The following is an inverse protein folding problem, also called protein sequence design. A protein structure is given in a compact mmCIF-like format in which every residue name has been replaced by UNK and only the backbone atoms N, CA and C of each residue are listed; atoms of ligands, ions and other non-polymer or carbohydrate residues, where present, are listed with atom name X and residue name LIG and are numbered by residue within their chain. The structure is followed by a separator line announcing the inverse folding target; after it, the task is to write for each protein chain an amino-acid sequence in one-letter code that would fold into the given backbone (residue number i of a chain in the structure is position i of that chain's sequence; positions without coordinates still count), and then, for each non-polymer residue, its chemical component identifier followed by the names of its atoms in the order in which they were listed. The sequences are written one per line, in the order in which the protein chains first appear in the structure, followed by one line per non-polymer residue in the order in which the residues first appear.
data_IF_898453051330
#
_entry.id   IF_898453051330
#
_cell.length_a   1.000
_cell.length_b   1.000
_cell.length_c   1.000
_cell.angle_alpha   90.00
_cell.angle_beta   90.00
_cell.angle_gamma   90.00
#
_symmetry.space_group_name_H-M   'P 1'
#
loop_
_entity.id
_entity.type
_entity.pdbx_description
1 polymer ?
#
# COMPACT_ATOMS: atom_id res chain seq x y z
N UNK A 1 -43.68 28.21 31.49
CA UNK A 1 -43.91 26.78 31.45
C UNK A 1 -45.03 26.99 30.29
N UNK A 2 -45.07 26.76 29.09
CA UNK A 2 -46.45 26.36 28.48
C UNK A 2 -46.19 25.51 27.15
N UNK A 3 -47.16 24.26 27.23
CA UNK A 3 -46.77 23.01 26.64
C UNK A 3 -47.12 22.88 25.33
N UNK A 4 -46.21 22.16 24.24
CA UNK A 4 -46.16 21.89 23.34
C UNK A 4 -47.69 21.14 22.68
N UNK A 5 -48.62 21.29 23.33
CA UNK A 5 -50.02 20.22 23.03
C UNK A 5 -51.03 20.77 22.26
N UNK A 6 -51.03 22.23 21.97
CA UNK A 6 -51.90 23.01 21.35
C UNK A 6 -52.11 23.51 20.25
N UNK A 7 -51.78 22.86 19.34
CA UNK A 7 -51.69 23.24 17.50
C UNK A 7 -52.33 22.31 16.71
N UNK A 8 -53.41 21.18 16.74
CA UNK A 8 -54.09 20.74 16.13
C UNK A 8 -55.86 20.77 16.54
N UNK A 9 -56.58 21.68 16.42
CA UNK A 9 -57.92 21.63 15.98
C UNK A 9 -58.47 22.86 15.53
N UNK A 10 -58.88 23.17 14.51
CA UNK A 10 -59.53 24.03 13.78
C UNK A 10 -59.45 24.08 12.80
N UNK A 11 -59.95 23.59 11.72
CA UNK A 11 -61.18 23.40 11.36
C UNK A 11 -61.38 23.37 10.52
N UNK A 12 -62.34 22.46 9.64
CA UNK A 12 -62.81 22.14 8.03
C UNK A 12 -63.71 23.13 7.52
N UNK A 13 -63.01 23.46 6.33
CA UNK A 13 -63.76 23.90 5.48
C UNK A 13 -63.87 23.32 3.52
N UNK A 14 -65.10 22.74 3.50
CA UNK A 14 -65.04 22.09 1.55
C UNK A 14 -65.49 23.21 0.53
N UNK A 15 -64.46 23.63 0.05
CA UNK A 15 -64.56 24.28 -1.26
C UNK A 15 -64.19 23.12 -2.66
N UNK A 16 -65.49 23.33 -3.29
CA UNK A 16 -64.90 22.25 -4.88
C UNK A 16 -64.53 23.45 -5.23
N UNK A 17 -63.62 23.25 -6.06
CA UNK A 17 -63.18 24.35 -7.02
C UNK A 17 -62.28 23.80 -7.63
N UNK A 18 -62.61 23.99 -9.53
CA UNK A 18 -62.32 23.59 -10.62
C UNK A 18 -60.87 22.94 -10.77
N UNK A 19 -60.12 22.30 -11.51
CA UNK A 19 -59.24 21.46 -11.48
C UNK A 19 -58.45 22.74 -12.80
N UNK A 20 -57.47 23.66 -12.11
CA UNK A 20 -56.81 24.17 -13.47
C UNK A 20 -55.30 22.97 -13.16
N UNK A 21 -55.18 22.39 -13.77
CA UNK A 21 -53.56 21.40 -13.98
C UNK A 21 -52.50 21.84 -14.47
N UNK A 22 -51.63 23.12 -13.48
CA UNK A 22 -50.55 23.60 -13.86
C UNK A 22 -49.33 22.53 -13.66
N UNK A 23 -48.92 21.85 -14.89
CA UNK A 23 -47.70 20.95 -15.07
C UNK A 23 -46.59 21.31 -14.37
N UNK A 24 -46.25 21.75 -13.43
CA UNK A 24 -45.00 22.02 -13.19
C UNK A 24 -44.00 21.36 -14.23
N UNK A 25 -43.15 21.91 -14.93
CA UNK A 25 -42.16 21.49 -15.23
C UNK A 25 -41.43 20.51 -14.20
N UNK A 26 -41.60 19.19 -13.54
CA UNK A 26 -40.61 18.16 -13.03
C UNK A 26 -39.36 18.66 -13.79
N UNK A 27 -38.02 19.25 -12.75
CA UNK A 27 -36.85 18.72 -13.34
C UNK A 27 -36.72 17.34 -13.21
N UNK A 28 -36.84 16.53 -14.01
CA UNK A 28 -36.22 15.48 -14.87
C UNK A 28 -34.83 16.07 -14.98
N UNK A 29 -33.66 15.95 -14.36
CA UNK A 29 -32.59 16.18 -14.49
C UNK A 29 -32.31 14.73 -15.46
N UNK A 30 -31.75 15.03 -17.06
CA UNK A 30 -31.98 14.11 -17.50
C UNK A 30 -30.43 14.45 -17.41
N UNK A 31 -29.92 13.06 -16.82
CA UNK A 31 -28.70 12.86 -17.12
C UNK A 31 -27.92 12.70 -18.26
N UNK A 32 -27.59 13.88 -18.53
CA UNK A 32 -26.10 13.97 -19.80
C UNK A 32 -26.10 12.70 -19.94
N UNK A 33 -26.01 11.73 -20.68
CA UNK A 33 -25.20 10.91 -21.41
C UNK A 33 -24.01 11.44 -22.30
N UNK A 34 -23.44 11.21 -20.76
CA UNK A 34 -21.77 11.57 -21.24
C UNK A 34 -21.18 11.12 -22.19
N UNK A 35 -20.75 11.32 -23.49
CA UNK A 35 -19.95 10.89 -24.21
C UNK A 35 -18.78 10.07 -23.92
N UNK A 36 -18.66 8.67 -24.10
CA UNK A 36 -17.81 8.09 -23.77
C UNK A 36 -15.87 8.09 -24.36
N UNK A 37 -15.12 8.65 -23.02
CA UNK A 37 -13.90 9.02 -22.83
C UNK A 37 -13.14 7.94 -23.37
N UNK A 38 -13.39 6.50 -23.29
CA UNK A 38 -12.60 5.29 -23.38
C UNK A 38 -12.48 4.47 -22.27
N UNK A 39 -11.40 3.55 -22.72
CA UNK A 39 -11.29 2.48 -21.32
C UNK A 39 -9.78 2.53 -20.85
N UNK A 40 -9.99 2.87 -19.28
CA UNK A 40 -7.96 2.31 -18.72
C UNK A 40 -8.44 0.95 -17.94
N UNK A 41 -7.65 0.00 -18.36
CA UNK A 41 -7.20 -1.05 -17.77
C UNK A 41 -6.47 -0.61 -16.61
N UNK A 42 -6.20 -1.95 -15.36
CA UNK A 42 -5.38 -1.35 -14.46
C UNK A 42 -4.98 -2.37 -13.45
N UNK A 43 -3.52 -2.64 -13.98
CA UNK A 43 -3.32 -4.15 -13.47
C UNK A 43 -2.94 -4.00 -11.71
N UNK A 44 -3.28 -4.93 -11.40
CA UNK A 44 -3.05 -4.55 -9.53
C UNK A 44 -3.72 -3.51 -8.81
N UNK A 45 -4.89 -4.40 -7.88
CA UNK A 45 -5.24 -4.09 -6.58
C UNK A 45 -4.74 -3.54 -5.71
N UNK A 46 -3.85 -3.43 -5.46
CA UNK A 46 -3.33 -2.42 -4.18
C UNK A 46 -3.80 -1.35 -4.35
N UNK A 47 -3.06 -0.57 -2.91
CA UNK A 47 -3.43 0.65 -2.69
C UNK A 47 -3.85 1.72 -3.94
N UNK A 48 -3.02 1.39 -4.77
CA UNK A 48 -2.83 2.69 -5.97
C UNK A 48 -3.77 2.51 -6.91
N UNK A 49 -4.02 0.76 -7.60
CA UNK A 49 -4.71 0.42 -8.33
C UNK A 49 -6.50 0.61 -8.12
N UNK A 50 -6.77 0.25 -7.02
CA UNK A 50 -7.99 0.53 -6.11
C UNK A 50 -8.03 2.08 -6.15
N UNK A 51 -7.66 2.70 -5.71
CA UNK A 51 -7.67 4.46 -5.67
C UNK A 51 -8.06 4.95 -6.88
N UNK A 52 -7.22 4.51 -8.25
CA UNK A 52 -7.40 4.77 -9.37
C UNK A 52 -8.54 4.85 -9.87
N UNK A 53 -8.96 3.20 -9.78
CA UNK A 53 -10.30 2.53 -10.16
C UNK A 53 -11.42 3.68 -9.44
N UNK A 54 -11.57 3.51 -8.50
CA UNK A 54 -12.91 4.98 -8.16
C UNK A 54 -12.32 5.63 -8.49
N UNK A 55 -11.79 6.62 -8.48
CA UNK A 55 -11.34 8.30 -8.21
C UNK A 55 -11.15 8.02 -10.60
N UNK A 56 -11.04 7.19 -10.81
CA UNK A 56 -11.22 7.55 -12.52
C UNK A 56 -12.79 7.30 -12.73
N UNK A 57 -13.63 6.62 -12.11
CA UNK A 57 -14.93 6.78 -12.09
C UNK A 57 -16.01 7.98 -11.72
N UNK A 58 -15.42 8.02 -10.36
CA UNK A 58 -15.79 9.47 -9.69
C UNK A 58 -15.62 10.24 -10.61
N UNK A 59 -14.51 10.91 -10.68
CA UNK A 59 -13.94 12.42 -11.82
C UNK A 59 -14.45 12.34 -13.23
N UNK A 60 -14.25 11.57 -13.76
CA UNK A 60 -15.06 11.09 -15.18
C UNK A 60 -16.34 11.28 -15.19
N UNK A 61 -17.07 11.29 -13.58
CA UNK A 61 -18.62 11.16 -13.76
C UNK A 61 -18.90 9.65 -14.84
N UNK A 62 -18.26 8.98 -14.87
CA UNK A 62 -18.51 7.47 -15.81
C UNK A 62 -18.12 7.31 -17.15
N UNK A 63 -17.66 8.60 -17.47
CA UNK A 63 -17.82 9.06 -18.62
C UNK A 63 -15.98 7.80 -19.12
N UNK A 64 -15.60 7.41 -18.21
CA UNK A 64 -14.16 5.98 -18.04
C UNK A 64 -15.13 5.25 -18.48
N UNK A 65 -14.42 3.76 -19.09
CA UNK A 65 -15.10 2.47 -18.71
C UNK A 65 -13.77 1.87 -17.87
N UNK A 66 -13.62 1.47 -16.56
CA UNK A 66 -12.46 1.27 -16.22
C UNK A 66 -12.48 -0.72 -15.13
N UNK A 67 -11.61 -1.35 -15.90
CA UNK A 67 -11.39 -2.64 -15.39
C UNK A 67 -10.04 -2.81 -14.55
N UNK A 68 -10.40 -3.18 -13.69
CA UNK A 68 -9.35 -3.42 -12.28
C UNK A 68 -9.35 -5.30 -12.61
N UNK A 69 -7.95 -5.60 -12.85
CA UNK A 69 -7.47 -6.70 -12.88
C UNK A 69 -6.52 -6.74 -11.56
N UNK A 70 -6.25 -8.02 -10.80
CA UNK A 70 -5.75 -9.07 -9.89
C UNK A 70 -5.63 -10.22 -9.80
N UNK A 71 -4.87 -10.88 -9.71
CA UNK A 71 -4.94 -12.57 -9.05
C UNK A 71 -5.31 -12.78 -8.03
N UNK A 72 -5.39 -11.80 -7.28
CA UNK A 72 -6.08 -12.49 -5.80
C UNK A 72 -7.72 -11.67 -5.50
N UNK A 73 -8.23 -12.52 -5.33
CA UNK A 73 -9.85 -11.79 -5.47
C UNK A 73 -10.36 -10.92 -4.50
N UNK A 74 -9.29 -10.91 -3.20
CA UNK A 74 -9.51 -10.10 -1.82
C UNK A 74 -8.41 -9.53 -1.40
N UNK A 75 -8.34 -8.05 -1.31
CA UNK A 75 -7.12 -7.34 -0.70
C UNK A 75 -6.97 -7.66 0.66
N UNK A 76 -5.70 -8.03 0.91
CA UNK A 76 -4.87 -7.80 2.39
C UNK A 76 -4.00 -6.37 2.83
N UNK A 77 -4.17 -5.93 3.44
CA UNK A 77 -3.33 -4.83 3.78
C UNK A 77 -2.51 -5.38 4.28
N UNK A 78 -0.86 -4.61 3.32
CA UNK A 78 0.62 -4.92 4.18
C UNK A 78 0.77 -3.80 5.34
N UNK A 79 0.09 -2.79 5.42
CA UNK A 79 0.29 -2.14 6.59
C UNK A 79 -0.57 -2.81 7.60
N UNK A 80 -0.74 -2.76 8.66
CA UNK A 80 -0.74 -3.15 10.01
C UNK A 80 -0.66 -4.70 10.16
N UNK A 81 -0.04 -5.37 9.01
CA UNK A 81 -0.04 -6.44 8.91
C UNK A 81 1.48 -7.36 10.02
N UNK A 82 1.88 -6.52 10.46
CA UNK A 82 2.95 -6.62 11.85
C UNK A 82 1.92 -6.68 12.49
N UNK A 83 0.87 -5.87 13.29
CA UNK A 83 0.04 -6.18 14.97
C UNK A 83 -0.52 -8.17 14.13
N UNK A 84 -0.69 -8.58 12.97
CA UNK A 84 -1.10 -9.66 12.80
C UNK A 84 0.46 -10.82 13.45
N UNK A 85 1.43 -10.35 13.15
CA UNK A 85 2.64 -11.47 13.33
C UNK A 85 2.62 -11.27 15.06
N UNK A 86 2.96 -9.99 15.76
CA UNK A 86 2.81 -9.66 16.84
C UNK A 86 1.00 -10.19 17.69
N UNK A 87 0.35 -10.48 16.88
CA UNK A 87 -0.75 -11.30 17.93
C UNK A 87 -1.51 -10.51 18.05
N UNK A 88 -1.91 -9.25 18.47
CA UNK A 88 -2.49 -7.96 18.32
C UNK A 88 -4.22 -7.85 17.66
N UNK A 89 -3.55 -8.57 16.28
CA UNK A 89 -4.90 -8.54 15.14
C UNK A 89 -4.76 -9.68 14.54
N UNK A 90 -6.21 -10.18 14.04
CA UNK A 90 -5.79 -11.24 12.85
C UNK A 90 -6.00 -10.83 11.56
N UNK A 91 -5.57 -11.86 10.64
CA UNK A 91 -5.63 -11.46 9.24
C UNK A 91 -6.72 -11.05 8.84
N UNK A 92 -8.39 -11.99 9.19
CA UNK A 92 -9.07 -11.12 8.72
C UNK A 92 -9.83 -9.64 8.82
N UNK A 93 -9.26 -8.92 10.27
CA UNK A 93 -9.21 -8.08 10.42
C UNK A 93 -8.45 -7.05 9.31
N UNK A 94 -7.70 -7.41 8.83
CA UNK A 94 -7.14 -6.87 7.28
C UNK A 94 -7.15 -7.25 5.72
N UNK A 95 -8.21 -7.60 6.05
CA UNK A 95 -8.54 -8.10 4.71
C UNK A 95 -9.85 -7.47 4.46
N UNK A 96 -10.06 -7.32 3.24
CA UNK A 96 -11.05 -6.46 2.48
C UNK A 96 -11.39 -6.51 1.44
N UNK A 97 -12.93 -6.71 1.06
CA UNK A 97 -13.79 -6.76 -0.43
C UNK A 97 -13.11 -5.91 -0.97
N UNK A 98 -13.23 -6.21 -2.19
CA UNK A 98 -13.20 -5.46 -3.36
C UNK A 98 -14.73 -4.83 -4.03
N UNK A 99 -15.73 -5.35 -3.69
CA UNK A 99 -17.00 -5.58 -4.35
C UNK A 99 -17.75 -4.34 -4.42
N UNK A 100 -17.53 -3.28 -3.39
CA UNK A 100 -18.27 -1.73 -3.18
C UNK A 100 -17.61 -0.94 -4.58
N UNK A 101 -16.41 -1.39 -5.19
CA UNK A 101 -15.91 -0.83 -6.27
C UNK A 101 -16.89 -0.72 -7.55
N UNK A 102 -17.62 -2.05 -7.48
CA UNK A 102 -18.74 -2.06 -8.66
C UNK A 102 -19.70 -0.85 -8.36
N UNK A 103 -20.03 -0.14 -7.56
CA UNK A 103 -21.27 0.47 -7.20
C UNK A 103 -20.99 1.71 -7.99
N UNK A 104 -19.36 2.15 -7.65
CA UNK A 104 -18.72 3.24 -9.00
C UNK A 104 -18.64 2.34 -10.18
N UNK A 105 -19.08 1.08 -11.00
CA UNK A 105 -18.97 0.83 -12.11
C UNK A 105 -17.42 0.63 -12.40
N UNK A 106 -16.77 0.09 -11.43
CA UNK A 106 -15.44 -0.68 -11.99
C UNK A 106 -15.81 -1.96 -12.32
N UNK A 107 -15.09 -2.27 -13.43
CA UNK A 107 -15.07 -3.91 -13.77
C UNK A 107 -13.82 -4.58 -13.05
N UNK A 108 -14.47 -5.89 -11.98
CA UNK A 108 -13.63 -6.36 -11.34
C UNK A 108 -13.29 -7.60 -11.86
N UNK A 109 -11.83 -7.65 -12.25
CA UNK A 109 -11.25 -9.15 -12.96
C UNK A 109 -10.44 -9.51 -12.24
N UNK A 110 -10.68 -11.20 -12.12
CA UNK A 110 -9.81 -12.01 -10.98
C UNK A 110 -9.16 -12.84 -11.75
N UNK A 111 -8.10 -12.50 -12.59
CA UNK A 111 -6.86 -13.51 -13.40
C UNK A 111 -5.12 -12.92 -13.34
N UNK A 112 -4.63 -13.59 -13.53
CA UNK A 112 -3.16 -13.04 -13.88
C UNK A 112 -2.70 -12.26 -15.65
N UNK A 113 -2.47 -11.54 -15.56
CA UNK A 113 -2.03 -10.41 -16.63
C UNK A 113 -1.03 -11.35 -17.12
N UNK A 114 -0.31 -11.93 -18.25
CA UNK A 114 1.00 -12.63 -18.66
C UNK A 114 1.57 -11.33 -19.51
N UNK A 115 1.14 -10.60 -20.37
CA UNK A 115 2.00 -9.58 -21.10
C UNK A 115 0.83 -8.96 -21.51
N UNK A 116 1.44 -7.43 -21.75
CA UNK A 116 1.14 -6.13 -22.75
C UNK A 116 1.65 -6.03 -24.14
N UNK A 117 0.94 -6.28 -24.84
CA UNK A 117 1.02 -5.43 -26.58
C UNK A 117 0.85 -4.07 -26.37
N UNK A 118 2.02 -3.13 -26.09
CA UNK A 118 1.90 -1.62 -25.85
C UNK A 118 1.39 -1.01 -27.69
N UNK A 119 1.90 -1.64 -28.71
CA UNK A 119 2.00 -1.09 -30.26
C UNK A 119 0.21 -1.30 -30.11
N UNK A 120 -0.08 -2.29 -30.03
CA UNK A 120 -2.06 -2.93 -29.88
C UNK A 120 -2.41 -1.96 -28.69
N UNK A 121 -1.75 -1.79 -28.02
CA UNK A 121 -2.98 -1.85 -26.69
C UNK A 121 -3.70 -2.37 -26.31
N UNK A 122 -2.91 -4.15 -26.12
CA UNK A 122 -3.41 -5.14 -25.83
C UNK A 122 -3.20 -5.95 -24.48
N UNK A 123 -3.91 -6.20 -23.70
CA UNK A 123 -3.80 -6.90 -22.70
C UNK A 123 -3.87 -8.18 -22.44
N UNK A 124 -3.07 -9.39 -21.82
CA UNK A 124 -3.32 -10.51 -22.32
C UNK A 124 -3.19 -11.46 -20.94
N UNK A 125 -4.09 -12.14 -20.64
CA UNK A 125 -4.76 -12.92 -19.60
C UNK A 125 -4.02 -14.17 -19.44
N UNK A 126 -4.47 -14.90 -18.53
CA UNK A 126 -3.47 -16.30 -18.36
C UNK A 126 -4.69 -17.07 -18.62
N UNK A 127 -5.77 -17.32 -18.11
CA UNK A 127 -7.08 -18.26 -18.12
C UNK A 127 -8.37 -17.84 -18.33
N UNK A 128 -8.73 -16.75 -17.85
CA UNK A 128 -10.36 -16.64 -17.44
C UNK A 128 -11.29 -15.93 -18.80
N UNK A 129 -10.00 -14.83 -19.34
CA UNK A 129 -10.61 -13.70 -19.94
C UNK A 129 -10.03 -13.89 -21.42
N UNK A 130 -10.64 -13.27 -22.34
CA UNK A 130 -9.94 -13.06 -23.83
C UNK A 130 -8.62 -11.76 -23.69
N UNK A 131 -8.11 -11.77 -24.48
CA UNK A 131 -7.37 -10.78 -24.98
C UNK A 131 -8.32 -9.20 -25.39
N UNK A 132 -8.04 -7.75 -23.89
CA UNK A 132 -8.62 -7.04 -23.73
C UNK A 132 -7.99 -5.66 -24.44
N UNK A 133 -8.59 -4.75 -25.22
CA UNK A 133 -8.00 -3.39 -25.54
C UNK A 133 -8.07 -2.59 -24.43
N UNK A 134 -7.41 -1.38 -24.66
CA UNK A 134 -7.11 0.14 -23.76
C UNK A 134 -6.90 1.05 -24.08
N UNK A 135 -7.34 2.26 -23.88
CA UNK A 135 -7.33 3.63 -24.54
C UNK A 135 -5.69 4.27 -23.04
N UNK A 136 -5.85 4.04 -22.30
CA UNK A 136 -4.98 3.98 -21.18
C UNK A 136 -4.86 2.66 -20.20
N UNK A 137 -3.13 2.87 -19.91
CA UNK A 137 -2.70 1.57 -18.83
C UNK A 137 -2.38 2.69 -17.61
N UNK A 138 -2.95 1.39 -16.54
CA UNK A 138 -2.55 1.91 -15.23
C UNK A 138 -1.39 0.55 -14.75
N UNK A 139 -0.23 0.79 -14.08
CA UNK A 139 0.14 -0.51 -14.08
C UNK A 139 0.80 -0.13 -12.06
N UNK A 140 -0.21 -1.05 -11.23
CA UNK A 140 0.33 -0.96 -9.34
C UNK A 140 0.50 -2.15 -9.11
N UNK A 141 1.96 -2.71 -9.49
CA UNK A 141 1.92 -4.04 -9.71
C UNK A 141 2.68 -4.29 -7.94
N UNK A 142 3.00 -3.02 -7.40
CA UNK A 142 4.00 -3.24 -6.48
C UNK A 142 5.57 -3.58 -6.35
N UNK A 143 6.09 -4.35 -5.68
CA UNK A 143 7.12 -5.05 -5.70
C UNK A 143 7.08 -6.74 -6.03
N UNK A 144 8.66 -6.90 -6.31
CA UNK A 144 8.96 -8.11 -6.35
C UNK A 144 10.28 -8.71 -5.27
N UNK A 145 10.71 -9.45 -5.08
CA UNK A 145 12.32 -10.04 -4.50
C UNK A 145 13.38 -10.51 -5.35
N UNK A 146 13.98 -10.00 -5.14
CA UNK A 146 15.50 -10.06 -5.84
C UNK A 146 16.14 -11.23 -4.84
N UNK A 147 15.52 -13.00 -5.13
CA UNK A 147 15.77 -13.57 -4.23
C UNK A 147 17.27 -14.32 -4.93
N UNK A 148 17.64 -13.51 -6.49
CA UNK A 148 18.85 -13.96 -7.08
C UNK A 148 20.01 -13.28 -5.96
N UNK A 149 19.96 -12.27 -5.18
CA UNK A 149 20.95 -12.35 -4.31
C UNK A 149 20.74 -12.51 -3.15
N UNK A 150 20.11 -13.66 -2.84
CA UNK A 150 20.14 -14.74 -1.95
C UNK A 150 20.24 -16.14 -2.23
N UNK A 151 21.79 -16.52 -2.75
CA UNK A 151 21.61 -18.27 -2.95
C UNK A 151 20.53 -19.09 -2.74
N UNK A 152 21.37 -19.10 -1.30
CA UNK A 152 20.08 -20.19 -0.60
C UNK A 152 18.77 -20.00 0.05
N UNK A 153 18.24 -19.04 -1.27
CA UNK A 153 16.79 -19.18 -0.94
C UNK A 153 16.02 -18.90 -1.98
N UNK A 154 16.97 -19.50 -3.44
CA UNK A 154 16.31 -20.15 -4.27
C UNK A 154 15.56 -20.92 -4.51
N UNK A 155 13.97 -21.01 -4.96
CA UNK A 155 13.21 -22.16 -4.30
C UNK A 155 12.27 -22.02 -3.79
N UNK A 156 11.20 -22.78 -4.32
CA UNK A 156 9.70 -22.49 -3.14
C UNK A 156 9.82 -23.19 -1.77
N UNK A 157 10.76 -24.16 -1.83
CA UNK A 157 10.61 -24.97 -0.48
C UNK A 157 11.34 -23.82 0.03
N UNK A 158 13.13 -23.72 0.33
CA UNK A 158 13.17 -22.52 0.92
C UNK A 158 12.50 -21.50 1.17
N UNK A 159 11.98 -20.73 0.39
CA UNK A 159 11.38 -19.46 0.54
C UNK A 159 9.89 -19.79 1.48
N UNK A 160 9.51 -21.22 1.58
CA UNK A 160 8.48 -21.07 2.14
C UNK A 160 9.04 -21.68 3.83
N UNK A 161 10.29 -22.12 4.03
CA UNK A 161 11.06 -22.15 5.47
C UNK A 161 11.04 -20.74 5.93
N UNK A 162 12.14 -20.10 5.27
CA UNK A 162 12.71 -18.75 5.25
C UNK A 162 11.92 -17.77 5.06
N UNK A 163 10.90 -17.56 5.42
CA UNK A 163 9.91 -16.14 5.53
C UNK A 163 10.05 -14.56 5.35
N UNK A 164 9.70 -14.29 4.12
CA UNK A 164 9.94 -12.69 4.39
C UNK A 164 8.50 -12.35 4.93
N UNK A 165 7.65 -12.67 4.88
CA UNK A 165 6.32 -12.34 5.41
C UNK A 165 5.96 -10.61 5.04
N UNK A 166 6.38 -10.20 4.10
CA UNK A 166 6.61 -8.74 3.40
C UNK A 166 5.42 -8.37 2.41
N UNK A 167 4.73 -9.38 1.98
CA UNK A 167 3.43 -9.28 1.31
C UNK A 167 2.64 -9.58 2.04
N UNK A 168 1.37 -9.19 2.95
CA UNK A 168 0.30 -10.29 3.49
C UNK A 168 -0.32 -11.01 2.82
N UNK A 169 -0.29 -11.70 3.59
CA UNK A 169 -1.26 -13.22 3.44
C UNK A 169 -0.94 -14.83 4.46
N UNK A 170 -0.98 -15.35 3.67
CA UNK A 170 -0.57 -16.72 4.21
C UNK A 170 1.35 -16.97 5.19
N UNK A 171 2.08 -16.04 4.53
CA UNK A 171 3.66 -16.06 5.16
C UNK A 171 3.23 -15.05 5.87
N UNK A 172 2.09 -14.25 6.48
CA UNK A 172 1.74 -13.39 7.25
C UNK A 172 2.06 -14.49 8.97
N UNK A 173 0.52 -15.33 8.69
CA UNK A 173 0.55 -16.06 9.59
C UNK A 173 1.33 -17.58 9.68
N UNK A 174 2.05 -17.51 8.73
CA UNK A 174 3.09 -19.02 8.78
C UNK A 174 4.12 -18.50 9.72
N UNK A 175 4.46 -17.14 9.94
CA UNK A 175 5.94 -16.16 10.54
C UNK A 175 5.19 -16.28 11.83
N UNK A 176 3.82 -15.80 12.16
CA UNK A 176 3.16 -16.08 13.73
C UNK A 176 3.10 -17.31 14.14
N UNK A 177 2.77 -18.40 13.62
CA UNK A 177 3.22 -19.79 13.88
C UNK A 177 4.38 -19.84 14.50
N UNK A 178 5.89 -19.59 13.23
CA UNK A 178 7.21 -20.15 13.68
C UNK A 178 7.28 -19.66 15.35
N UNK A 179 7.05 -17.99 15.53
CA UNK A 179 7.56 -17.03 16.61
C UNK A 179 6.67 -18.06 17.68
N UNK A 180 5.10 -18.45 17.63
CA UNK A 180 4.98 -19.39 19.00
C UNK A 180 5.70 -20.76 18.79
N UNK A 181 5.91 -21.33 17.88
CA UNK A 181 6.70 -22.61 17.93
C UNK A 181 8.07 -22.21 18.13
N UNK A 182 8.64 -21.68 18.29
CA UNK A 182 9.85 -21.08 18.94
C UNK A 182 10.35 -21.54 20.39
N UNK A 183 11.20 -22.04 20.55
CA UNK A 183 11.88 -22.65 22.03
C UNK A 183 11.56 -20.86 22.69
N UNK A 184 11.63 -21.31 24.10
CA UNK A 184 11.19 -20.40 25.40
C UNK A 184 12.47 -18.85 25.55
N UNK A 185 13.95 -20.02 24.78
CA UNK A 185 14.91 -19.56 25.09
C UNK A 185 15.05 -18.73 23.53
N UNK A 186 14.71 -18.97 22.48
CA UNK A 186 15.02 -19.09 21.15
C UNK A 186 15.18 -17.75 20.62
N UNK A 187 15.30 -17.86 19.63
CA UNK A 187 16.50 -16.71 18.61
C UNK A 187 15.36 -16.28 17.34
N UNK A 188 15.10 -15.04 17.34
CA UNK A 188 14.53 -15.01 15.98
C UNK A 188 15.42 -14.06 15.14
N UNK A 189 15.33 -13.74 14.00
CA UNK A 189 16.88 -13.15 13.18
C UNK A 189 15.76 -12.75 12.37
N UNK A 190 16.11 -11.10 12.18
CA UNK A 190 15.60 -10.84 11.00
C UNK A 190 16.47 -10.15 10.19
N UNK A 191 16.67 -9.45 8.90
CA UNK A 191 17.50 -9.04 7.99
C UNK A 191 16.81 -8.40 7.20
N UNK A 192 17.42 -6.86 7.06
CA UNK A 192 16.94 -5.56 6.36
C UNK A 192 17.67 -5.46 4.92
N UNK A 193 17.09 -5.54 3.81
CA UNK A 193 17.72 -5.03 2.71
C UNK A 193 18.33 -3.22 2.49
N UNK A 194 19.45 -3.45 1.99
CA UNK A 194 19.68 -2.18 1.89
C UNK A 194 18.66 -1.33 1.13
N UNK A 195 18.57 -0.20 1.25
CA UNK A 195 17.98 0.78 0.47
C UNK A 195 18.00 1.22 -0.44
N UNK A 196 16.83 1.30 -1.66
CA UNK A 196 15.40 1.83 -1.37
C UNK A 196 14.34 0.07 -1.58
N UNK A 197 13.52 -0.10 -0.26
CA UNK A 197 12.90 -0.78 0.24
C UNK A 197 11.22 -0.83 0.24
N UNK A 198 10.04 -0.87 0.30
CA UNK A 198 8.60 -1.05 0.33
C UNK A 198 8.84 -0.60 2.08
N UNK A 199 8.32 0.31 2.33
CA UNK A 199 7.93 0.10 3.90
C UNK A 199 9.22 0.70 5.31
N UNK A 200 10.20 1.60 4.55
CA UNK A 200 10.64 1.86 5.38
C UNK A 200 11.11 1.55 6.99
N UNK A 201 9.80 2.33 7.66
CA UNK A 201 9.63 1.93 9.22
C UNK A 201 9.51 0.28 9.17
N UNK A 202 8.85 -0.03 8.16
CA UNK A 202 8.21 -1.17 8.67
C UNK A 202 9.02 -2.73 8.90
N UNK A 203 10.18 -2.96 8.97
CA UNK A 203 11.04 -3.96 9.50
C UNK A 203 11.31 -3.36 11.00
N UNK A 204 11.63 -2.29 11.53
CA UNK A 204 11.57 -2.20 12.57
C UNK A 204 10.23 -1.98 13.26
N UNK A 205 9.29 -1.65 13.23
CA UNK A 205 7.90 -1.72 13.19
C UNK A 205 7.73 -3.45 13.54
N UNK A 206 8.02 -4.11 12.56
CA UNK A 206 8.00 -6.00 13.07
C UNK A 206 8.68 -6.38 14.16
N UNK A 207 10.11 -5.73 14.59
CA UNK A 207 11.08 -5.96 15.39
C UNK A 207 9.97 -5.66 16.77
N UNK A 208 9.88 -4.43 16.62
CA UNK A 208 8.80 -3.90 17.90
C UNK A 208 7.69 -5.40 18.45
N UNK A 209 6.66 -5.18 17.58
CA UNK A 209 5.88 -6.65 17.38
C UNK A 209 5.73 -7.67 17.83
N UNK A 210 7.23 -8.41 17.37
CA UNK A 210 7.83 -9.70 17.60
C UNK A 210 8.33 -9.43 19.29
N UNK A 211 9.16 -8.41 19.59
CA UNK A 211 9.64 -8.29 20.62
C UNK A 211 8.21 -7.90 21.70
N UNK A 212 7.30 -7.31 21.56
CA UNK A 212 5.95 -7.53 22.22
C UNK A 212 5.68 -8.39 22.48
N UNK A 213 5.35 -9.27 21.66
CA UNK A 213 5.10 -10.78 21.78
C UNK A 213 6.05 -11.47 22.63
N UNK A 214 7.28 -11.72 22.30
CA UNK A 214 8.14 -11.98 22.90
C UNK A 214 8.22 -12.40 24.78
N UNK A 215 8.40 -11.00 25.19
CA UNK A 215 8.26 -10.50 26.15
C UNK A 215 6.98 -10.69 27.17
N UNK A 216 5.76 -10.95 26.23
CA UNK A 216 4.99 -12.20 27.26
C UNK A 216 4.55 -13.48 27.20
N UNK A 217 5.50 -13.58 26.52
CA UNK A 217 5.12 -15.55 25.62
C UNK A 217 6.20 -16.10 26.05
N UNK A 218 7.54 -15.61 25.88
CA UNK A 218 8.95 -16.06 25.93
C UNK A 218 10.15 -15.02 26.29
N UNK A 219 10.00 -14.77 27.35
CA UNK A 219 11.00 -13.58 28.06
C UNK A 219 12.25 -13.61 28.34
N UNK A 220 12.84 -15.02 27.68
CA UNK A 220 14.31 -15.40 27.64
C UNK A 220 14.87 -15.44 26.17
N UNK A 221 13.45 -14.96 25.17
CA UNK A 221 14.33 -14.85 23.74
C UNK A 221 14.64 -13.56 23.39
N UNK A 222 15.40 -13.93 22.32
CA UNK A 222 16.43 -12.72 21.92
C UNK A 222 16.18 -12.50 20.42
N UNK A 223 16.19 -11.17 19.82
CA UNK A 223 15.87 -10.98 18.52
C UNK A 223 17.72 -10.24 17.95
N UNK A 224 17.48 -10.76 17.32
CA UNK A 224 18.62 -10.33 15.83
C UNK A 224 18.27 -9.22 14.57
N UNK A 225 18.85 -8.11 15.13
CA UNK A 225 18.36 -7.95 13.51
C UNK A 225 19.54 -7.34 13.09
N UNK A 226 19.86 -7.97 11.96
CA UNK A 226 20.48 -7.20 10.80
C UNK A 226 20.34 -6.43 9.65
N UNK A 227 20.77 -5.23 9.78
CA UNK A 227 20.11 -4.16 8.72
C UNK A 227 21.43 -4.02 7.86
N UNK A 228 21.75 -3.92 6.49
CA UNK A 228 22.34 -3.42 5.26
C UNK A 228 22.54 -2.14 5.71
N UNK A 229 21.60 -1.37 6.36
CA UNK A 229 22.10 0.10 6.63
C UNK A 229 22.69 0.72 7.45
N UNK A 230 23.29 1.73 7.11
CA UNK A 230 24.21 2.48 8.72
C UNK A 230 23.44 2.91 9.71
N UNK A 231 22.03 3.64 9.23
CA UNK A 231 21.20 4.02 10.63
C UNK A 231 19.76 3.18 10.27
N UNK A 232 18.76 3.15 11.25
CA UNK A 232 17.94 3.08 11.17
C UNK A 232 16.72 3.97 9.64
N UNK A 233 16.57 3.81 8.86
CA UNK A 233 15.82 4.50 7.82
C UNK A 233 14.73 5.28 7.78
N UNK A 234 14.44 5.25 8.89
CA UNK A 234 13.01 5.88 9.30
C UNK A 234 12.36 6.36 11.13
N UNK A 235 12.39 7.40 11.36
CA UNK A 235 12.41 7.27 12.63
C UNK A 235 13.17 6.59 13.92
N UNK A 236 14.52 6.77 13.66
CA UNK A 236 15.88 5.85 14.21
C UNK A 236 15.49 6.38 15.87
N UNK A 237 15.51 7.58 16.40
CA UNK A 237 15.61 8.02 17.42
C UNK A 237 14.28 7.06 18.68
N UNK A 238 13.37 7.48 17.75
CA UNK A 238 12.30 7.12 18.28
C UNK A 238 12.12 5.46 18.40
N UNK A 239 12.28 4.51 17.51
CA UNK A 239 12.49 3.42 17.48
C UNK A 239 13.45 3.08 18.67
N UNK A 240 14.81 3.29 18.44
CA UNK A 240 15.74 3.08 19.95
C UNK A 240 14.78 3.64 21.05
N UNK A 241 14.79 4.44 21.25
CA UNK A 241 13.95 4.75 22.85
C UNK A 241 12.82 3.67 22.93
N UNK A 242 11.91 3.36 21.96
CA UNK A 242 10.91 2.19 21.98
C UNK A 242 11.54 1.03 22.65
N UNK A 243 12.62 0.60 21.83
CA UNK A 243 13.42 -0.71 22.74
C UNK A 243 14.50 -0.59 23.43
N UNK A 244 14.96 0.64 24.05
CA UNK A 244 15.69 0.77 25.71
C UNK A 244 14.11 0.54 26.59
N UNK A 245 13.04 1.15 26.13
CA UNK A 245 12.52 1.62 27.59
C UNK A 245 10.91 0.06 27.80
N UNK A 246 11.00 -0.51 27.01
CA UNK A 246 9.79 -1.68 26.31
C UNK A 246 10.29 -2.80 25.90
N UNK A 247 12.03 -3.01 25.97
CA UNK A 247 12.36 -4.25 25.23
C UNK A 247 14.29 -4.44 25.29
N UNK A 248 13.74 -3.72 26.97
CA UNK A 248 15.53 -3.45 27.06
C UNK A 248 16.27 -4.91 27.65
N UNK A 249 17.36 -5.26 26.52
CA UNK A 249 18.38 -6.96 26.69
C UNK A 249 17.95 -7.26 25.75
N UNK A 250 16.53 -7.00 24.69
CA UNK A 250 16.30 -8.10 24.51
C UNK A 250 16.34 -8.17 22.60
N UNK A 251 16.53 -7.05 22.47
CA UNK A 251 17.12 -6.62 20.73
C UNK A 251 18.85 -6.16 20.52
N UNK A 252 19.25 -7.22 20.01
CA UNK A 252 20.43 -6.57 19.55
C UNK A 252 20.40 -6.32 18.13
N UNK A 253 20.22 -5.27 17.33
CA UNK A 253 20.78 -4.06 16.23
C UNK A 253 21.81 -4.24 15.87
N UNK A 254 22.24 -4.77 14.76
CA UNK A 254 23.68 -4.89 13.88
C UNK A 254 23.13 -3.99 12.73
N UNK A 255 23.49 -2.73 12.65
CA UNK A 255 23.76 -1.87 11.33
C UNK A 255 25.08 -2.59 10.56
N UNK A 256 24.82 -2.12 9.44
CA UNK A 256 26.20 -2.24 7.93
C UNK A 256 26.04 -4.23 7.98
N UNK A 257 25.31 -5.03 8.29
CA UNK A 257 25.16 -6.02 8.03
C UNK A 257 24.20 -6.87 7.24
N UNK A 258 24.45 -6.14 6.18
CA UNK A 258 23.86 -7.32 4.81
C UNK A 258 23.94 -8.86 4.47
N UNK A 259 22.72 -9.51 4.57
CA UNK A 259 22.58 -10.63 4.55
C UNK A 259 22.56 -11.13 2.82
N UNK A 260 23.95 -12.07 3.03
CA UNK A 260 24.92 -12.68 1.40
C UNK A 260 24.38 -13.99 1.00
N UNK A 261 23.59 -14.81 1.96
CA UNK A 261 23.37 -15.94 1.65
C UNK A 261 22.28 -16.67 3.34
N UNK A 262 21.83 -17.74 3.03
CA UNK A 262 20.86 -18.30 3.78
C UNK A 262 21.34 -19.85 3.85
N UNK A 263 21.84 -20.19 4.65
CA UNK A 263 22.11 -21.97 4.85
C UNK A 263 20.22 -21.98 5.98
N UNK A 264 19.41 -22.62 4.75
CA UNK A 264 18.11 -23.18 5.59
C UNK A 264 17.98 -24.24 6.19
N UNK A 265 18.94 -25.13 6.12
CA UNK A 265 18.82 -26.22 6.90
C UNK A 265 19.57 -26.34 7.97
N UNK A 266 20.78 -25.43 8.02
CA UNK A 266 21.17 -24.95 9.38
C UNK A 266 20.73 -23.73 9.65
N UNK A 267 19.36 -23.74 9.34
CA UNK A 267 18.77 -22.02 10.10
C UNK A 267 19.83 -21.11 10.12
N UNK A 268 20.82 -21.00 9.49
CA UNK A 268 21.88 -19.79 9.44
C UNK A 268 21.96 -18.55 8.68
N UNK A 269 21.79 -17.51 8.67
CA UNK A 269 21.69 -16.30 7.54
C UNK A 269 23.43 -16.17 7.96
N UNK A 270 24.12 -15.71 6.76
CA UNK A 270 25.31 -15.30 6.39
C UNK A 270 25.44 -13.93 6.03
N UNK A 271 26.48 -12.79 6.71
CA UNK A 271 27.06 -11.83 6.19
C UNK A 271 28.70 -11.94 5.37
N UNK A 272 28.77 -10.68 5.25
CA UNK A 272 30.35 -11.00 5.04
C UNK A 272 31.10 -10.95 5.93
N UNK A 273 30.62 -11.43 7.05
CA UNK A 273 31.77 -11.42 8.29
C UNK A 273 31.30 -12.52 9.21
N UNK A 274 30.20 -12.52 9.67
CA UNK A 274 29.42 -13.62 10.30
C UNK A 274 29.09 -14.74 9.95
N UNK A 275 27.90 -15.39 10.60
CA UNK A 275 27.34 -16.32 10.18
C UNK A 275 26.21 -16.65 11.54
N UNK A 276 25.01 -15.97 11.52
CA UNK A 276 24.43 -16.17 12.40
C UNK A 276 23.41 -16.91 12.74
N UNK A 277 22.96 -18.22 13.43
CA UNK A 277 22.48 -19.19 13.54
C UNK A 277 21.10 -18.32 14.38
N UNK A 278 19.74 -18.59 13.79
CA UNK A 278 18.72 -18.88 14.25
C UNK A 278 17.23 -19.82 14.51
N UNK A 279 16.69 -19.62 15.90
CA UNK A 279 15.63 -20.40 15.42
C UNK A 279 14.28 -20.48 14.88
N UNK A 280 14.35 -18.83 14.14
CA UNK A 280 13.30 -18.35 13.43
C UNK A 280 14.05 -17.09 12.60
N UNK A 281 13.82 -17.85 11.08
CA UNK A 281 14.26 -16.84 10.22
C UNK A 281 13.69 -15.69 9.16
N UNK A 282 13.88 -14.76 9.44
CA UNK A 282 12.66 -13.57 8.87
C UNK A 282 13.71 -13.02 7.78
N UNK A 283 13.49 -13.30 6.37
CA UNK A 283 14.50 -12.67 5.70
C UNK A 283 13.84 -11.73 5.02
N UNK A 284 13.95 -10.51 4.79
CA UNK A 284 13.51 -10.03 3.39
C UNK A 284 14.81 -9.44 2.55
N UNK A 285 13.94 -10.34 1.22
CA UNK A 285 15.52 -10.45 0.30
C UNK A 285 15.40 -8.41 0.01
N UNK A 286 16.31 -8.20 -0.93
CA UNK A 286 16.16 -6.86 -1.74
C UNK A 286 15.04 -6.71 -2.93
N UNK A 287 14.64 -5.73 -3.37
CA UNK A 287 13.42 -5.43 -3.54
C UNK A 287 13.61 -5.06 -5.02
N UNK A 288 12.58 -5.34 -6.22
CA UNK A 288 12.47 -4.30 -7.14
C UNK A 288 10.95 -4.01 -7.78
N UNK A 289 11.05 -3.57 -8.83
CA UNK A 289 9.12 -3.11 -9.46
C UNK A 289 9.43 -4.87 -9.37
N UNK A 290 7.45 -5.17 -9.55
CA UNK A 290 7.22 -6.33 -9.94
C UNK A 290 7.57 -7.04 -11.01
N UNK A 291 7.61 -8.04 -11.35
CA UNK A 291 7.79 -9.38 -12.62
C UNK A 291 6.95 -8.82 -13.68
N UNK A 292 5.94 -8.15 -13.85
CA UNK A 292 4.93 -7.77 -14.77
C UNK A 292 5.47 -6.33 -15.26
N UNK A 293 5.69 -4.98 -14.08
CA UNK A 293 6.65 -4.24 -15.07
C UNK A 293 7.82 -4.50 -15.47
N UNK A 294 9.02 -5.77 -15.45
CA UNK A 294 9.58 -5.87 -16.25
C UNK A 294 8.97 -6.24 -17.18
N UNK A 295 8.65 -7.59 -17.54
CA UNK A 295 7.81 -8.36 -18.85
C UNK A 295 7.46 -7.29 -19.59
N UNK A 296 7.13 -6.09 -19.19
CA UNK A 296 6.21 -4.72 -19.86
C UNK A 296 7.27 -3.80 -20.42
N UNK A 297 8.32 -3.95 -20.44
CA UNK A 297 9.56 -3.06 -20.30
C UNK A 297 8.98 -1.52 -19.85
N UNK A 298 8.91 -1.57 -18.57
CA UNK A 298 8.23 -0.42 -17.63
C UNK A 298 9.81 -0.32 -16.71
N UNK A 299 10.57 -1.28 -16.69
CA UNK A 299 11.75 -0.66 -15.58
C UNK A 299 12.99 -0.27 -16.55
N UNK A 300 13.23 1.25 -16.43
CA UNK A 300 14.11 1.58 -16.91
C UNK A 300 14.72 2.74 -15.70
N UNK A 301 14.90 2.70 -14.64
CA UNK A 301 15.68 3.40 -13.39
C UNK A 301 16.59 2.52 -12.75
N UNK A 302 17.83 2.03 -12.23
CA UNK A 302 19.03 1.08 -11.84
C UNK A 302 18.38 -0.06 -11.90
N UNK A 303 17.99 -0.43 -13.05
CA UNK A 303 17.33 -2.03 -13.33
C UNK A 303 16.22 -2.33 -12.03
N UNK A 304 15.54 -1.49 -11.49
CA UNK A 304 14.79 -1.70 -10.36
C UNK A 304 13.64 -1.42 -9.96
N UNK A 305 13.41 -0.08 -10.88
CA UNK A 305 12.41 0.99 -11.06
C UNK A 305 11.72 1.34 -12.03
N UNK A 306 10.85 1.73 -12.20
CA UNK A 306 10.18 2.67 -13.15
C UNK A 306 10.13 3.93 -12.95
N UNK A 307 10.57 4.61 -14.19
CA UNK A 307 10.50 5.94 -13.85
C UNK A 307 9.21 6.47 -14.45
N UNK A 308 8.83 7.90 -13.79
CA UNK A 308 7.56 8.35 -14.15
C UNK A 308 7.49 9.78 -14.20
N UNK A 309 6.75 10.54 -15.24
CA UNK A 309 6.03 11.98 -15.14
C UNK A 309 5.40 12.28 -13.87
N UNK A 310 6.17 13.25 -13.08
CA UNK A 310 5.53 13.01 -11.83
C UNK A 310 3.91 13.87 -11.73
N UNK A 311 3.77 14.78 -12.93
CA UNK A 311 2.53 15.34 -13.05
C UNK A 311 1.15 14.86 -13.66
N UNK A 312 1.46 13.42 -14.23
CA UNK A 312 0.34 12.45 -14.39
C UNK A 312 0.35 11.04 -13.94
N UNK A 313 1.76 10.42 -13.46
CA UNK A 313 2.07 9.27 -13.27
C UNK A 313 2.66 8.42 -14.49
N UNK A 314 2.47 9.16 -15.35
CA UNK A 314 2.67 8.54 -17.23
C UNK A 314 4.55 7.77 -16.72
N UNK A 315 4.58 6.88 -17.64
CA UNK A 315 5.79 6.15 -17.59
C UNK A 315 6.75 6.92 -18.43
N UNK A 316 8.01 6.71 -18.26
CA UNK A 316 9.20 7.45 -19.30
C UNK A 316 9.32 6.59 -19.94
N UNK A 317 9.22 5.29 -20.07
CA UNK A 317 9.52 4.12 -20.70
C UNK A 317 8.87 3.70 -21.60
N UNK A 318 7.10 3.90 -21.79
CA UNK A 318 5.86 3.45 -22.72
C UNK A 318 5.53 4.80 -22.64
N UNK A 319 4.87 5.61 -23.39
CA UNK A 319 3.79 6.22 -23.62
C UNK A 319 2.45 6.00 -23.09
N UNK A 320 1.47 6.81 -22.46
CA UNK A 320 0.14 5.86 -22.26
C UNK A 320 -0.23 4.85 -21.34
N UNK A 321 1.11 4.78 -20.34
CA UNK A 321 1.04 3.79 -19.27
C UNK A 321 1.52 4.35 -18.28
N UNK A 322 0.62 4.69 -17.14
CA UNK A 322 0.69 5.42 -15.44
C UNK A 322 1.82 3.86 -14.68
N UNK A 323 2.62 4.45 -14.29
CA UNK A 323 2.95 3.42 -13.31
C UNK A 323 2.91 4.13 -11.84
N UNK A 324 2.21 3.17 -10.25
CA UNK A 324 2.00 3.85 -9.42
C UNK A 324 2.34 3.01 -8.53
N UNK A 325 2.82 3.59 -6.86
CA UNK A 325 3.21 2.98 -6.02
C UNK A 325 4.63 2.54 -5.87
N UNK A 326 4.66 1.60 -5.14
CA UNK A 326 6.22 0.74 -4.73
C UNK A 326 7.37 0.93 -6.27
N UNK A 327 6.32 0.22 -7.26
CA UNK A 327 6.73 -0.01 -8.68
C UNK A 327 7.53 1.29 -9.24
N UNK A 328 7.54 2.10 -8.85
CA UNK A 328 8.10 3.87 -8.98
C UNK A 328 9.61 3.94 -8.50
N UNK A 329 10.42 4.24 -9.60
CA UNK A 329 11.17 5.01 -8.62
C UNK A 329 11.07 6.18 -7.80
N UNK A 330 11.06 5.97 -6.17
CA UNK A 330 10.60 7.21 -6.10
C UNK A 330 11.37 8.81 -5.84
N UNK A 331 10.40 9.74 -5.90
CA UNK A 331 10.82 11.10 -5.80
C UNK A 331 11.72 11.44 -4.34
N UNK A 332 12.60 12.36 -4.34
CA UNK A 332 13.60 12.60 -3.50
C UNK A 332 12.83 12.33 -1.71
N UNK A 333 13.37 11.43 -1.07
CA UNK A 333 12.62 11.87 0.59
C UNK A 333 10.91 10.86 0.61
N UNK A 334 10.78 10.86 -0.73
CA UNK A 334 9.10 10.05 -0.65
C UNK A 334 9.50 8.74 -0.59
N UNK A 335 8.98 8.05 0.71
CA UNK A 335 8.80 6.32 1.04
C UNK A 335 8.18 5.64 0.20
N UNK A 336 8.25 4.50 -0.11
CA UNK A 336 7.83 3.67 -0.61
C UNK A 336 6.33 3.19 0.28
N UNK A 337 5.30 3.92 0.17
CA UNK A 337 4.01 3.37 1.22
C UNK A 337 2.90 3.49 0.93
N UNK A 338 1.85 2.36 1.32
CA UNK A 338 0.85 2.50 0.65
C UNK A 338 -0.34 3.21 1.00
N UNK A 339 0.21 4.49 1.56
CA UNK A 339 -0.68 6.12 1.86
C UNK A 339 0.21 6.58 0.16
N UNK A 340 1.35 7.11 -0.11
CA UNK A 340 1.77 6.93 -1.07
C UNK A 340 1.43 6.38 -2.47
N UNK A 341 0.98 5.47 -2.37
CA UNK A 341 0.34 4.62 -3.82
C UNK A 341 -0.86 4.88 -3.48
N UNK A 342 -1.82 4.97 -2.63
CA UNK A 342 -3.29 5.88 -2.69
C UNK A 342 -2.92 7.23 -3.33
N UNK A 343 -1.91 7.87 -3.02
CA UNK A 343 -2.37 8.68 -3.71
C UNK A 343 -1.58 9.11 -4.78
N UNK A 344 -0.39 8.45 -4.98
CA UNK A 344 -0.38 8.50 -6.53
C UNK A 344 -1.72 7.83 -7.55
N UNK A 345 -2.33 6.67 -7.22
CA UNK A 345 -3.58 6.69 -7.86
C UNK A 345 -4.57 8.10 -7.76
N UNK A 346 -4.88 8.45 -6.91
CA UNK A 346 -5.34 9.96 -7.52
C UNK A 346 -4.74 11.14 -7.88
N UNK A 347 -4.08 11.07 -8.20
CA UNK A 347 -2.30 11.83 -9.19
C UNK A 347 -2.94 11.28 -10.65
N UNK A 348 -3.08 10.40 -11.00
CA UNK A 348 -2.46 9.46 -12.04
C UNK A 348 -4.40 9.25 -12.39
N UNK A 349 -5.32 9.47 -11.55
CA UNK A 349 -6.60 9.31 -11.72
C UNK A 349 -6.93 10.96 -12.20
N UNK A 350 -6.50 11.72 -12.13
CA UNK A 350 -7.31 13.25 -12.40
C UNK A 350 -6.30 13.54 -13.49
N UNK A 351 -5.34 13.16 -13.37
CA UNK A 351 -3.86 13.49 -14.55
C UNK A 351 -5.08 12.69 -16.02
N UNK A 352 -4.96 11.23 -15.73
CA UNK A 352 -5.87 10.30 -17.21
C UNK A 352 -7.34 11.47 -17.22
N UNK A 353 -7.90 11.69 -16.59
CA UNK A 353 -9.18 12.27 -16.64
C UNK A 353 -9.39 13.59 -17.74
N UNK A 354 -8.21 14.57 -17.09
CA UNK A 354 -7.44 15.31 -17.86
C UNK A 354 -7.36 15.18 -19.08
N UNK A 355 -6.05 14.08 -19.51
CA UNK A 355 -5.92 14.10 -20.81
C UNK A 355 -6.95 13.33 -21.56
N UNK A 356 -7.59 12.36 -21.03
CA UNK A 356 -8.77 11.75 -22.12
C UNK A 356 -9.80 12.70 -22.71
N UNK A 357 -9.98 13.94 -22.09
CA UNK A 357 -10.29 15.21 -22.36
C UNK A 357 -9.64 16.34 -23.32
N UNK A 358 -8.86 15.91 -23.39
CA UNK A 358 -8.08 16.89 -24.09
C UNK A 358 -7.19 17.85 -23.89
N UNK A 359 -7.04 18.08 -22.33
CA UNK A 359 -6.78 19.08 -21.43
C UNK A 359 -5.37 18.50 -21.06
N UNK A 360 -4.47 19.56 -20.40
CA UNK A 360 -3.28 19.29 -19.55
C UNK A 360 -3.20 18.80 -18.25
N UNK A 361 -2.44 18.03 -17.48
CA UNK A 361 -2.59 17.74 -15.82
C UNK A 361 -2.72 19.03 -15.32
N UNK A 362 -2.78 18.96 -14.27
CA UNK A 362 -2.44 20.12 -13.24
C UNK A 362 -0.79 19.92 -12.72
N UNK A 363 -0.68 21.35 -13.09
CA UNK A 363 1.18 21.96 -13.01
C UNK A 363 1.70 21.88 -11.66
N UNK A 364 0.96 21.81 -10.47
CA UNK A 364 1.16 21.88 -9.57
C UNK A 364 0.35 20.73 -7.91
N UNK A 365 0.64 19.60 -9.15
CA UNK A 365 0.11 18.34 -7.88
C UNK A 365 0.94 18.88 -6.30
N UNK A 366 0.01 18.03 -5.55
CA UNK A 366 0.41 18.01 -3.75
C UNK A 366 0.05 16.74 -3.71
N UNK A 367 1.03 15.66 -3.09
CA UNK A 367 0.39 15.15 -2.68
C UNK A 367 1.21 14.51 -1.59
N UNK A 368 0.40 13.88 0.07
CA UNK A 368 1.08 13.83 1.85
C UNK A 368 0.98 12.20 1.68
N UNK A 369 2.26 11.80 2.75
CA UNK A 369 2.13 10.73 3.33
C UNK A 369 2.03 11.06 5.01
N UNK A 370 1.40 9.40 5.45
CA UNK A 370 1.59 9.71 7.17
C UNK A 370 2.34 8.20 7.42
N UNK A 371 3.29 7.72 7.73
CA UNK A 371 3.22 6.48 8.20
C UNK A 371 3.47 6.34 10.18
N UNK A 372 1.99 5.64 10.08
CA UNK A 372 2.19 5.17 11.79
C UNK A 372 3.13 3.89 11.73
N UNK A 373 3.45 3.85 13.07
CA UNK A 373 4.39 2.23 13.21
C UNK A 373 4.19 2.11 14.55
N UNK A 374 3.57 0.70 15.21
CA UNK A 374 3.31 0.20 16.51
C UNK A 374 4.54 -0.03 16.64
N UNK A 375 4.65 0.48 18.43
CA UNK A 375 5.89 0.08 18.90
C UNK A 375 5.63 -0.89 20.28
N UNK A 376 4.10 -0.77 20.41
CA UNK A 376 3.48 -2.19 21.05
C UNK A 376 2.53 -2.56 20.45
N UNK A 377 1.51 -3.49 21.59
CA UNK A 377 -0.22 -3.39 20.44
C UNK A 377 -0.86 -1.63 20.65
N UNK A 378 -0.43 -0.90 21.52
CA UNK A 378 -1.07 0.14 21.07
C UNK A 378 -0.20 1.20 21.43
N UNK A 379 1.21 1.02 21.41
CA UNK A 379 1.78 2.40 21.63
C UNK A 379 2.36 2.74 20.29
N UNK A 380 2.23 4.08 19.44
CA UNK A 380 2.88 4.57 18.11
C UNK A 380 3.43 5.58 18.07
N UNK A 381 4.56 5.49 16.87
CA UNK A 381 5.10 6.68 16.21
C UNK A 381 4.83 7.07 15.45
N UNK A 382 4.97 7.97 14.71
CA UNK A 382 4.57 8.35 13.12
C UNK A 382 5.31 9.28 12.54
N UNK A 383 5.67 9.39 11.43
CA UNK A 383 6.09 10.47 10.46
C UNK A 383 5.48 10.79 9.21
N UNK A 384 5.25 12.10 8.90
CA UNK A 384 4.49 12.42 8.33
C UNK A 384 5.25 13.66 7.27
N UNK A 385 4.82 14.09 5.94
CA UNK A 385 5.54 14.67 4.83
C UNK A 385 4.34 15.12 3.84
N UNK A 386 4.29 16.22 3.42
CA UNK A 386 3.96 16.64 2.04
C UNK A 386 4.55 16.95 0.94
N UNK A 387 4.75 16.41 -0.48
CA UNK A 387 5.37 16.73 -1.16
C UNK A 387 4.89 17.56 -2.55
N UNK A 388 5.31 18.22 -2.81
CA UNK A 388 4.65 19.02 -4.05
C UNK A 388 5.42 19.21 -5.19
N UNK A 389 5.14 19.61 -6.23
CA UNK A 389 5.66 19.88 -7.38
C UNK A 389 6.89 20.72 -8.08
N UNK A 390 8.05 20.20 -8.63
CA UNK A 390 8.71 21.65 -8.38
C UNK A 390 9.57 21.21 -9.83
N UNK A 391 8.58 22.19 -10.83
CA UNK A 391 8.77 22.65 -12.01
C UNK A 391 10.36 22.73 -12.39
N UNK A 392 11.49 23.15 -11.84
CA UNK A 392 12.56 23.35 -12.18
C UNK A 392 13.16 22.01 -11.86
N UNK A 393 13.08 21.46 -11.02
CA UNK A 393 13.79 19.96 -10.73
C UNK A 393 12.52 18.81 -11.56
N UNK A 394 11.47 19.02 -12.04
CA UNK A 394 10.90 18.18 -12.62
C UNK A 394 10.53 16.96 -11.46
N UNK A 395 10.00 17.11 -10.92
CA UNK A 395 9.84 16.05 -9.56
C UNK A 395 8.90 16.73 -8.36
N UNK A 396 8.37 15.37 -7.43
CA UNK A 396 7.87 16.32 -6.45
C UNK A 396 8.80 16.06 -5.13
N UNK A 397 9.03 17.69 -4.42
CA UNK A 397 10.19 17.47 -3.42
C UNK A 397 8.86 17.74 -2.33
N UNK A 398 9.93 17.37 -1.11
CA UNK A 398 8.90 17.81 0.49
C UNK A 398 9.21 19.05 0.59
N UNK A 399 8.33 19.51 1.10
CA UNK A 399 7.60 21.04 0.82
C UNK A 399 8.25 21.08 2.86
N UNK A 400 9.26 22.20 3.09
CA UNK A 400 9.72 22.27 4.38
C UNK A 400 8.64 22.91 5.26
N UNK A 401 9.01 22.11 6.78
CA UNK A 401 8.08 22.35 7.32
C UNK A 401 6.61 22.28 7.85
N UNK A 402 6.16 20.93 6.38
CA UNK A 402 4.69 20.18 6.01
C UNK A 402 4.82 19.18 6.90
N UNK A 403 5.53 18.70 7.31
CA UNK A 403 5.41 17.24 8.42
C UNK A 403 6.60 17.14 9.31
N UNK A 404 7.11 16.15 9.76
CA UNK A 404 7.38 15.70 11.27
C UNK A 404 7.41 14.13 11.62
N UNK A 405 7.93 14.11 12.73
CA UNK A 405 8.01 13.06 13.80
C UNK A 405 7.33 13.05 14.66
N UNK A 406 6.25 12.14 15.37
CA UNK A 406 6.21 12.06 17.16
C UNK A 406 7.24 12.78 17.53
N UNK A 407 6.92 13.60 18.98
CA UNK A 407 7.87 13.88 20.07
C UNK A 407 8.33 12.64 20.37
N UNK A 408 7.03 11.38 21.01
CA UNK A 408 7.88 10.19 21.55
C UNK A 408 6.09 9.54 21.04
N UNK A 409 6.22 8.18 21.97
CA UNK A 409 5.73 7.41 21.39
C UNK A 409 4.14 7.62 22.37
N UNK A 410 3.04 7.05 21.92
CA UNK A 410 1.71 7.28 22.59
C UNK A 410 0.71 6.39 22.21
N UNK A 411 -0.28 6.08 23.31
CA UNK A 411 -1.55 5.41 22.96
C UNK A 411 -2.89 6.16 21.88
N UNK A 412 -2.73 7.84 21.93
CA UNK A 412 -3.26 8.47 20.96
C UNK A 412 -2.85 7.76 19.93
N UNK A 413 -1.84 8.54 19.34
CA UNK A 413 -0.96 7.60 17.91
C UNK A 413 -1.78 5.97 17.69
N UNK A 414 -2.17 5.92 18.83
CA UNK A 414 -2.45 4.10 18.61
C UNK A 414 -3.88 4.18 18.19
N UNK A 415 -4.46 4.82 18.40
CA UNK A 415 -5.48 5.04 17.92
C UNK A 415 -5.82 5.92 16.60
N UNK A 416 -5.24 6.74 16.32
CA UNK A 416 -4.86 7.53 15.06
C UNK A 416 -4.22 6.35 14.14
N UNK A 417 -3.80 5.29 14.03
CA UNK A 417 -2.94 4.57 13.26
C UNK A 417 -3.83 3.50 12.87
N UNK A 418 -4.49 3.37 13.80
CA UNK A 418 -6.25 1.99 13.18
C UNK A 418 -6.93 2.87 12.91
N UNK A 419 -7.39 4.16 12.98
CA UNK A 419 -8.40 5.01 12.54
C UNK A 419 -7.83 5.17 10.86
N UNK A 420 -6.75 5.65 10.88
CA UNK A 420 -6.12 5.80 9.47
C UNK A 420 -6.26 4.42 8.68
N UNK A 421 -5.76 3.35 9.03
CA UNK A 421 -5.91 2.35 8.22
C UNK A 421 -7.54 1.99 7.78
N UNK A 422 -8.39 2.01 8.93
CA UNK A 422 -9.80 2.09 8.27
C UNK A 422 -10.19 3.50 7.40
N UNK A 423 -9.85 4.54 7.79
CA UNK A 423 -10.12 5.31 6.37
C UNK A 423 -9.30 5.41 5.17
N UNK A 424 -8.33 4.97 5.06
CA UNK A 424 -7.50 4.43 3.73
C UNK A 424 -7.90 3.66 3.22
N UNK A 425 -8.82 2.61 3.45
CA UNK A 425 -9.27 1.53 3.17
C UNK A 425 -10.78 2.19 2.96
N UNK A 426 -11.71 2.17 3.47
CA UNK A 426 -12.80 2.99 2.75
C UNK A 426 -12.37 4.13 1.72
N UNK A 427 -11.47 5.14 1.86
CA UNK A 427 -11.02 5.99 0.65
C UNK A 427 -10.84 5.37 -0.58
N UNK A 428 -10.18 4.02 -0.73
CA UNK A 428 -9.92 3.13 -1.89
C UNK A 428 -11.17 2.20 -2.44
N UNK A 429 -11.91 2.00 -1.44
CA UNK A 429 -12.91 0.63 -1.33
C UNK A 429 -14.20 1.33 -1.56
N UNK A 430 -14.87 2.09 -0.85
CA UNK A 430 -15.93 2.80 -0.46
C UNK A 430 -17.31 2.45 0.56
#
# INVERSE_FOLDING_TARGET
MTSRRNFIKAGGAVVIGAAASSMLPGCASTAEIRKPLGRVMIIGAGYGGQTAAKYLRMWSGGAIEVMLVDREPTFISCPMSNLVIGGSRTLAEITRSRNKLRDYGVQLLTDEVTAVDHAKKIVKFKDRYADMGYDRLVVSPGIDFMYEALPGMKGADAQNQVLHAWKAGPQTVALRKQLESMPANGTFVISIPLAPYRCPPGPYERVCQVAHYLKQAKPKARIIVLDANENITSKGPLFRAAWEQLYKGMIEYRPNSEVKDVDVAGRTVKTDFDSIKGDVLNVLPPMRAADIARSTGLINANNRWCGVDWLSMESTAVPGVHVLGDATLSAPAMPKSGHMANQHGKLAAAAIVEIMNGRQPSQTPVIANTCYSFVSDKEVIHVASVHQYDPKQKTLVTVPGSGGVSAQRSEVEGAYGWAWAQNIWSDMLG
#
